data_IF_491778472833
#
_entry.id   IF_491778472833
#
_cell.length_a   1.000
_cell.length_b   1.000
_cell.length_c   1.000
_cell.angle_alpha   90.00
_cell.angle_beta   90.00
_cell.angle_gamma   90.00
#
_symmetry.space_group_name_H-M   'P 1'
#
loop_
_entity.id
_entity.type
_entity.pdbx_description
1 polymer ?
#
# COMPACT_ATOMS: atom_id res chain seq x y z
N UNK A 1 28.39 5.83 5.56
CA UNK A 1 28.87 7.11 6.84
C UNK A 1 27.88 6.85 7.76
N UNK A 2 27.95 7.35 9.36
CA UNK A 2 26.90 7.63 9.70
C UNK A 2 27.27 9.12 10.47
N UNK A 3 25.91 9.72 9.53
CA UNK A 3 25.74 11.07 9.84
C UNK A 3 24.91 11.30 11.21
N UNK A 4 25.02 12.53 11.85
CA UNK A 4 23.58 12.40 12.92
C UNK A 4 23.82 13.82 12.89
N UNK A 5 22.38 14.59 12.00
CA UNK A 5 21.23 15.46 12.09
C UNK A 5 20.42 15.65 13.19
N UNK A 6 20.48 17.00 13.81
CA UNK A 6 20.10 17.31 14.75
C UNK A 6 18.74 18.26 13.80
N UNK A 7 17.46 17.57 14.19
CA UNK A 7 16.08 18.37 13.90
C UNK A 7 15.83 19.22 14.51
N UNK A 8 16.62 19.54 16.18
CA UNK A 8 15.59 20.25 17.34
C UNK A 8 15.42 21.55 17.17
N UNK A 9 15.91 22.23 16.10
CA UNK A 9 15.45 23.93 15.77
C UNK A 9 14.43 23.61 14.34
N UNK A 10 13.84 25.09 14.93
CA UNK A 10 13.11 25.04 13.44
C UNK A 10 13.72 26.17 12.59
N UNK A 11 14.67 25.34 11.53
CA UNK A 11 15.11 26.00 10.77
C UNK A 11 14.72 25.09 9.67
N UNK A 12 14.34 25.84 8.35
CA UNK A 12 13.80 25.99 7.28
C UNK A 12 15.55 25.37 6.62
N UNK A 13 15.68 23.93 6.91
CA UNK A 13 16.53 23.20 5.88
C UNK A 13 16.32 22.35 5.05
N UNK A 14 16.61 23.03 3.42
CA UNK A 14 16.61 22.07 2.37
C UNK A 14 17.29 21.08 2.67
N UNK A 15 16.47 20.29 2.54
CA UNK A 15 16.90 18.69 2.62
C UNK A 15 16.67 17.61 0.46
N UNK A 16 17.40 17.18 0.37
CA UNK A 16 17.76 16.28 -0.62
C UNK A 16 18.29 14.79 -0.43
N UNK A 17 17.37 13.88 -0.01
CA UNK A 17 18.38 12.60 -0.15
C UNK A 17 17.62 11.79 -0.69
N UNK A 18 18.04 10.62 -1.37
CA UNK A 18 17.90 9.13 -2.32
C UNK A 18 18.38 8.16 -1.17
N UNK A 19 17.19 7.81 -0.55
CA UNK A 19 17.42 5.89 -0.18
C UNK A 19 17.30 4.75 -0.89
N UNK A 20 18.35 4.09 -0.73
CA UNK A 20 18.39 2.92 -1.65
C UNK A 20 17.92 1.75 -0.90
N UNK A 21 17.33 1.19 -1.44
CA UNK A 21 16.27 0.11 -0.20
C UNK A 21 17.24 -0.51 -0.77
N UNK A 22 17.65 -2.21 -0.35
CA UNK A 22 18.53 -3.34 -0.68
C UNK A 22 17.90 -4.64 0.16
N UNK A 23 16.41 -5.07 -0.48
CA UNK A 23 15.98 -6.03 -0.07
C UNK A 23 15.72 -6.15 1.02
N UNK A 24 14.95 -5.00 1.68
CA UNK A 24 13.97 -4.66 3.13
C UNK A 24 13.08 -5.27 3.37
N UNK A 25 12.63 -5.50 4.66
CA UNK A 25 12.03 -6.46 5.27
C UNK A 25 10.85 -5.15 5.25
N UNK A 26 9.30 -5.29 4.88
CA UNK A 26 8.72 -4.27 4.74
C UNK A 26 7.62 -4.04 6.31
N UNK A 27 7.87 -5.20 6.99
CA UNK A 27 7.41 -5.31 8.45
C UNK A 27 8.46 -3.77 9.57
N UNK A 28 9.04 -3.71 8.56
CA UNK A 28 10.33 -3.14 9.36
C UNK A 28 9.43 -1.51 8.92
N UNK A 29 9.49 -1.06 7.78
CA UNK A 29 8.58 0.31 7.68
C UNK A 29 7.21 0.32 8.05
N UNK A 30 6.53 -0.78 8.06
CA UNK A 30 5.13 -0.41 8.58
C UNK A 30 5.25 -0.21 10.55
N UNK A 31 6.41 -0.72 11.03
CA UNK A 31 6.70 -0.11 12.68
C UNK A 31 7.26 0.82 12.91
N UNK A 32 7.36 1.76 11.70
CA UNK A 32 7.68 3.25 12.01
C UNK A 32 6.45 4.07 12.26
N UNK A 33 5.36 3.49 11.77
CA UNK A 33 4.20 4.13 12.24
C UNK A 33 3.13 3.78 13.27
N UNK A 34 3.50 2.89 13.38
CA UNK A 34 3.18 2.15 15.22
C UNK A 34 1.96 1.52 14.67
N UNK A 35 1.37 1.00 13.25
CA UNK A 35 0.50 0.32 13.25
C UNK A 35 1.09 -1.62 13.10
N UNK A 36 -0.26 -2.11 13.77
CA UNK A 36 0.27 -3.26 13.64
C UNK A 36 -0.56 -4.44 12.25
N UNK A 37 -0.23 -4.20 11.24
CA UNK A 37 -0.86 -4.62 10.19
C UNK A 37 -0.37 -5.79 9.54
N UNK A 38 -0.55 -6.64 9.25
CA UNK A 38 -0.16 -7.76 9.15
C UNK A 38 0.54 -8.53 7.39
N UNK A 39 1.27 -7.40 7.73
CA UNK A 39 2.02 -7.14 6.13
C UNK A 39 3.52 -7.52 6.12
N UNK A 40 4.07 -8.78 5.41
CA UNK A 40 5.02 -9.58 4.92
C UNK A 40 5.60 -9.02 3.51
N UNK A 41 7.00 -9.15 3.65
CA UNK A 41 7.62 -9.10 2.09
C UNK A 41 8.58 -8.46 2.54
N UNK A 42 9.42 -8.54 0.72
CA UNK A 42 10.75 -7.54 0.57
C UNK A 42 10.45 -6.47 -0.55
N UNK A 43 11.20 -5.63 -0.29
CA UNK A 43 11.06 -4.02 -0.98
C UNK A 43 11.94 -4.06 -1.37
N UNK A 44 12.77 -3.46 -2.58
CA UNK A 44 13.85 -3.20 -3.69
C UNK A 44 13.86 -1.97 -4.36
N UNK A 45 14.55 -1.41 -4.27
CA UNK A 45 14.26 0.09 -4.88
C UNK A 45 15.10 1.53 -4.95
N UNK A 46 14.02 2.22 -4.89
CA UNK A 46 14.50 3.99 -4.48
C UNK A 46 13.41 4.81 -3.93
N UNK A 47 13.84 5.24 -2.25
CA UNK A 47 13.02 6.64 -2.09
C UNK A 47 13.74 8.09 -2.09
N UNK A 48 13.04 9.08 -2.73
CA UNK A 48 13.41 10.53 -3.15
C UNK A 48 13.09 10.93 -2.24
N UNK A 49 13.42 11.98 -0.92
CA UNK A 49 12.83 12.93 -0.12
C UNK A 49 13.56 13.71 -0.33
N UNK A 50 12.61 14.74 -0.41
CA UNK A 50 13.04 16.46 -0.31
C UNK A 50 11.99 17.35 -0.36
N UNK A 51 11.89 18.39 0.26
CA UNK A 51 11.49 19.76 0.34
C UNK A 51 12.33 20.59 1.52
N UNK A 52 11.48 21.07 2.07
CA UNK A 52 12.49 22.21 3.74
C UNK A 52 11.28 21.50 4.95
N UNK A 53 12.32 21.09 5.43
CA UNK A 53 11.99 20.83 7.21
C UNK A 53 11.04 21.67 7.87
N UNK A 54 10.01 21.28 8.02
CA UNK A 54 9.48 19.81 8.61
C UNK A 54 8.54 19.76 7.76
N UNK A 55 7.94 20.00 6.37
CA UNK A 55 7.87 19.94 5.14
C UNK A 55 8.18 19.46 4.18
N UNK A 56 8.08 17.84 4.13
CA UNK A 56 8.90 16.68 3.21
C UNK A 56 7.72 15.86 2.58
N UNK A 57 8.54 15.74 1.18
CA UNK A 57 7.83 15.00 0.20
C UNK A 57 8.68 13.62 -0.28
N UNK A 58 8.42 12.45 -0.07
CA UNK A 58 9.02 11.19 -0.38
C UNK A 58 8.15 10.70 -1.69
N UNK A 59 9.06 10.24 -2.50
CA UNK A 59 8.50 9.31 -3.63
C UNK A 59 9.09 8.18 -3.82
N UNK A 60 8.57 7.25 -3.58
CA UNK A 60 9.34 5.51 -3.54
C UNK A 60 8.67 4.88 -5.08
N UNK A 61 9.74 4.75 -5.92
CA UNK A 61 9.86 3.50 -6.76
C UNK A 61 10.28 2.47 -6.52
N UNK A 62 9.07 1.39 -6.03
CA UNK A 62 9.74 -0.27 -5.21
C UNK A 62 9.35 -1.33 -5.72
N UNK A 63 10.23 -2.34 -6.11
CA UNK A 63 9.99 -3.91 -6.80
C UNK A 63 9.86 -4.11 -5.28
N UNK A 64 8.54 -4.96 -5.17
CA UNK A 64 8.09 -6.03 -4.65
C UNK A 64 8.14 -7.59 -4.57
N UNK A 65 8.12 -8.44 -3.83
CA UNK A 65 8.30 -9.80 -3.56
C UNK A 65 8.14 -10.24 -2.58
N UNK A 66 7.65 -11.83 -2.45
CA UNK A 66 7.06 -12.28 -1.55
C UNK A 66 6.08 -11.59 -0.65
N UNK A 67 4.85 -10.90 -1.11
CA UNK A 67 4.11 -10.12 -0.95
C UNK A 67 2.75 -10.98 -0.10
N UNK A 68 2.85 -10.73 1.75
CA UNK A 68 1.83 -11.76 2.15
C UNK A 68 1.02 -10.48 2.72
N UNK A 69 -0.35 -10.10 2.70
CA UNK A 69 -0.70 -8.95 3.43
C UNK A 69 -2.55 -9.85 3.73
N UNK A 70 -2.67 -10.00 5.25
CA UNK A 70 -3.80 -10.77 5.29
C UNK A 70 -4.13 -12.18 4.51
N UNK A 71 -4.76 -11.81 3.89
CA UNK A 71 -5.22 -13.24 2.84
C UNK A 71 -4.71 -13.37 1.84
N UNK A 72 -3.94 -11.55 1.19
CA UNK A 72 -3.59 -11.78 0.09
C UNK A 72 -2.03 -12.19 0.25
N UNK A 73 -1.82 -13.13 -0.97
CA UNK A 73 -0.18 -13.03 -1.50
C UNK A 73 0.01 -12.73 -2.58
N UNK A 74 1.18 -12.10 -3.16
CA UNK A 74 1.60 -12.19 -4.37
C UNK A 74 3.03 -12.06 -4.12
N UNK A 75 3.19 -12.98 -4.89
CA UNK A 75 4.95 -13.57 -5.57
C UNK A 75 5.80 -12.21 -6.21
N UNK A 76 5.32 -11.07 -6.77
CA UNK A 76 6.22 -10.10 -7.07
C UNK A 76 4.86 -9.18 -6.91
N UNK A 77 5.89 -7.60 -7.23
CA UNK A 77 5.19 -6.61 -7.84
C UNK A 77 5.96 -5.94 -7.76
N UNK A 78 4.88 -4.34 -7.99
CA UNK A 78 6.04 -2.74 -8.09
C UNK A 78 4.51 -1.92 -7.23
N UNK A 79 5.58 -0.76 -6.96
CA UNK A 79 4.73 0.34 -5.90
C UNK A 79 5.15 1.48 -6.26
N UNK A 80 4.68 2.76 -6.93
CA UNK A 80 5.26 3.50 -6.91
C UNK A 80 3.87 4.69 -6.02
N UNK A 81 4.85 5.49 -5.43
CA UNK A 81 4.09 6.24 -4.12
C UNK A 81 4.53 7.48 -3.84
N UNK A 82 3.85 8.48 -3.41
CA UNK A 82 4.51 9.39 -2.52
C UNK A 82 3.49 9.80 -1.44
N UNK A 83 4.58 9.92 -0.74
CA UNK A 83 3.91 10.60 0.78
C UNK A 83 4.77 12.22 0.81
N UNK A 84 3.38 12.94 1.43
CA UNK A 84 3.66 14.71 1.99
C UNK A 84 2.10 14.77 1.67
N UNK A 85 2.17 15.57 2.56
CA UNK A 85 1.14 16.75 2.87
C UNK A 85 -0.07 16.24 3.95
N UNK A 86 0.22 15.21 4.51
CA UNK A 86 -0.27 13.91 5.75
C UNK A 86 -0.71 13.44 4.84
N UNK A 87 -0.30 12.62 3.21
CA UNK A 87 -0.89 11.90 2.89
C UNK A 87 -0.28 11.14 2.09
N UNK A 88 -0.87 9.53 1.67
CA UNK A 88 -0.08 8.99 0.88
C UNK A 88 -0.71 8.44 -0.22
N UNK A 89 -0.24 9.11 -1.47
CA UNK A 89 -1.00 8.63 -2.75
C UNK A 89 0.15 7.32 -3.48
N UNK A 90 -1.24 6.07 -3.50
CA UNK A 90 -0.06 5.06 -4.58
C UNK A 90 -0.22 5.59 -6.01
N UNK A 91 0.34 5.87 -6.61
CA UNK A 91 0.04 6.26 -8.54
C UNK A 91 -0.12 5.19 -9.33
N UNK A 92 0.76 3.75 -8.14
CA UNK A 92 0.92 2.54 -9.06
C UNK A 92 1.36 1.55 -8.67
N UNK A 93 0.17 0.40 -7.58
CA UNK A 93 0.23 -0.57 -7.13
C UNK A 93 -0.01 -1.95 -7.91
N UNK A 94 1.15 -2.35 -8.36
CA UNK A 94 0.62 -4.05 -9.49
C UNK A 94 1.19 -4.96 -8.35
N UNK A 95 0.75 -5.91 -7.80
CA UNK A 95 0.83 -7.35 -7.60
C UNK A 95 0.16 -8.40 -8.58
N UNK A 96 1.27 -9.44 -8.68
CA UNK A 96 1.52 -10.63 -9.76
C UNK A 96 1.57 -11.94 -8.37
N UNK A 97 0.35 -12.99 -9.23
CA UNK A 97 0.15 -14.16 -7.95
C UNK A 97 -0.28 -15.37 -9.18
N UNK A 98 0.70 -15.88 -10.08
CA UNK A 98 0.55 -16.91 -10.69
C UNK A 98 -0.05 -16.17 -12.01
N UNK A 99 -1.72 -16.08 -12.19
CA UNK A 99 -2.42 -16.04 -13.39
C UNK A 99 -3.22 -14.85 -12.78
N UNK A 100 -3.19 -14.47 -11.36
CA UNK A 100 -3.75 -13.32 -11.10
C UNK A 100 -2.73 -12.20 -10.65
N UNK A 101 -3.62 -11.01 -10.68
CA UNK A 101 -3.30 -9.56 -11.01
C UNK A 101 -4.07 -8.59 -10.05
N UNK A 102 -3.08 -8.11 -9.25
CA UNK A 102 -4.25 -6.86 -8.66
C UNK A 102 -3.49 -5.29 -9.12
N UNK A 103 -4.43 -4.56 -9.52
CA UNK A 103 -4.29 -3.11 -10.12
C UNK A 103 -4.56 -1.84 -8.99
N UNK A 104 -3.93 -1.30 -7.91
CA UNK A 104 -4.20 -0.30 -6.73
C UNK A 104 -3.95 0.98 -7.21
N UNK A 105 -4.78 2.28 -6.92
CA UNK A 105 -4.37 3.32 -7.36
C UNK A 105 -5.55 4.36 -6.30
N UNK A 106 -4.78 5.63 -5.79
CA UNK A 106 -5.57 6.18 -5.15
C UNK A 106 -4.94 6.77 -4.06
N UNK A 107 -5.82 7.34 -2.86
CA UNK A 107 -5.27 8.07 -1.67
C UNK A 107 -5.46 7.34 -0.11
N UNK A 108 -4.60 7.49 0.45
CA UNK A 108 -4.78 7.16 2.03
C UNK A 108 -4.48 8.40 2.69
N UNK A 109 -5.47 9.23 3.31
CA UNK A 109 -5.51 10.20 4.44
C UNK A 109 -4.54 9.59 6.01
N UNK A 110 -3.44 10.29 6.26
CA UNK A 110 -3.17 9.98 7.55
C UNK A 110 -3.27 11.18 8.83
N UNK A 111 -4.58 11.69 8.27
CA UNK A 111 -4.94 12.41 9.67
C UNK A 111 -6.31 10.91 10.42
N UNK A 112 -7.13 11.48 11.32
CA UNK A 112 -8.02 10.59 12.20
C UNK A 112 -8.62 9.99 11.31
N UNK A 113 -8.76 8.83 11.93
CA UNK A 113 -9.71 7.22 10.90
C UNK A 113 -8.61 6.96 9.53
N UNK A 114 -8.11 7.50 9.27
CA UNK A 114 -7.53 6.97 8.08
C UNK A 114 -8.00 7.03 6.77
N UNK A 115 -9.32 7.86 6.25
CA UNK A 115 -9.43 8.15 5.07
C UNK A 115 -9.15 7.66 3.90
N UNK A 116 -9.92 6.77 3.62
CA UNK A 116 -9.65 5.90 2.63
C UNK A 116 -9.87 6.44 0.69
N UNK A 117 -9.53 6.14 -0.14
CA UNK A 117 -10.45 6.47 -1.26
C UNK A 117 -9.41 5.75 -2.52
N UNK A 118 -9.63 4.72 -2.78
CA UNK A 118 -9.35 3.64 -3.35
C UNK A 118 -9.54 2.83 -4.48
N UNK A 119 -8.75 2.56 -5.86
CA UNK A 119 -9.57 2.16 -6.65
C UNK A 119 -8.91 0.67 -7.02
N UNK A 120 -9.20 -0.62 -6.84
CA UNK A 120 -8.58 -1.96 -7.08
C UNK A 120 -9.16 -2.31 -8.02
N UNK A 121 -8.30 -2.75 -8.98
CA UNK A 121 -8.87 -3.67 -10.61
C UNK A 121 -7.74 -4.40 -10.05
N UNK A 122 -8.69 -5.81 -10.13
CA UNK A 122 -8.23 -7.10 -9.98
C UNK A 122 -8.65 -8.02 -12.04
N UNK A 123 -7.68 -9.39 -11.98
CA UNK A 123 -7.91 -10.37 -12.87
C UNK A 123 -7.58 -11.43 -12.32
N UNK A 124 -8.57 -12.75 -12.44
CA UNK A 124 -8.29 -13.34 -12.07
C UNK A 124 -8.37 -13.91 -10.10
N UNK A 125 -9.01 -12.98 -9.77
CA UNK A 125 -8.69 -13.01 -8.09
C UNK A 125 -9.69 -13.95 -7.22
N UNK A 126 -9.64 -14.35 -6.35
CA UNK A 126 -9.94 -14.71 -5.54
C UNK A 126 -10.74 -13.62 -5.01
N UNK A 127 -11.87 -13.42 -4.87
CA UNK A 127 -12.87 -12.72 -4.47
C UNK A 127 -12.85 -13.35 -2.99
N UNK A 128 -13.18 -14.29 -2.32
CA UNK A 128 -13.11 -14.05 -1.17
C UNK A 128 -12.05 -13.66 -0.43
N UNK A 129 -10.62 -13.97 -1.12
CA UNK A 129 -9.14 -13.61 -0.49
C UNK A 129 -9.55 -12.29 -0.63
N UNK A 130 -9.77 -11.52 -1.27
CA UNK A 130 -9.83 -9.70 -1.46
C UNK A 130 -10.61 -9.30 -0.68
N UNK A 131 -11.93 -9.79 -0.26
CA UNK A 131 -12.73 -8.91 0.20
C UNK A 131 -12.96 -9.59 2.04
N UNK A 132 -12.07 -10.44 2.10
CA UNK A 132 -11.45 -10.91 3.77
C UNK A 132 -11.14 -9.49 4.47
N UNK A 133 -9.88 -9.26 3.92
CA UNK A 133 -9.37 -7.63 4.43
C UNK A 133 -9.93 -7.18 5.07
N UNK A 134 -11.10 -6.49 4.66
CA UNK A 134 -12.04 -5.67 4.92
C UNK A 134 -13.61 -6.10 5.64
N UNK A 135 -13.91 -7.30 5.63
CA UNK A 135 -15.16 -7.58 5.58
C UNK A 135 -15.27 -9.23 6.83
N UNK A 136 -15.50 -9.33 8.27
CA UNK A 136 -15.23 -10.54 8.41
C UNK A 136 -17.20 -11.16 8.43
N UNK A 137 -17.64 -11.93 7.37
CA UNK A 137 -18.62 -12.13 6.78
C UNK A 137 -18.68 -14.03 6.64
N UNK A 138 -19.60 -14.84 7.05
CA UNK A 138 -19.81 -15.85 6.69
C UNK A 138 -20.55 -16.13 5.37
N UNK A 139 -20.89 -14.80 4.48
CA UNK A 139 -21.23 -14.74 3.11
C UNK A 139 -19.79 -14.68 2.17
N UNK A 140 -18.40 -14.37 2.90
CA UNK A 140 -17.99 -14.28 1.88
C UNK A 140 -17.31 -15.60 1.44
N UNK A 141 -17.62 -16.68 2.35
CA UNK A 141 -17.35 -18.27 1.94
C UNK A 141 -18.51 -18.65 1.02
N UNK A 142 -19.17 -17.95 0.79
CA UNK A 142 -20.24 -18.11 -0.35
C UNK A 142 -19.80 -17.95 -1.91
N UNK A 143 -19.01 -17.33 -1.72
CA UNK A 143 -18.36 -16.33 -2.96
C UNK A 143 -16.95 -17.06 -3.43
N UNK A 144 -17.20 -18.02 -4.49
CA UNK A 144 -16.18 -18.76 -4.28
C UNK A 144 -15.71 -18.22 -6.56
N UNK A 145 -14.60 -18.99 -6.46
CA UNK A 145 -14.01 -19.20 -8.15
C UNK A 145 -13.20 -17.68 -7.80
N UNK A 146 -12.60 -17.82 -9.23
CA UNK A 146 -11.78 -16.23 -9.59
C UNK A 146 -12.84 -15.03 -10.35
N UNK A 147 -12.61 -14.23 -10.65
CA UNK A 147 -13.09 -13.52 -11.16
C UNK A 147 -12.08 -11.94 -11.72
N UNK A 148 -12.55 -11.12 -12.34
CA UNK A 148 -11.90 -10.04 -12.83
C UNK A 148 -13.35 -8.98 -12.76
N UNK A 149 -12.46 -7.79 -12.45
CA UNK A 149 -13.58 -6.80 -11.99
C UNK A 149 -12.89 -5.31 -10.93
N UNK A 150 -13.45 -4.26 -10.80
CA UNK A 150 -13.16 -3.21 -9.40
C UNK A 150 -13.81 -3.72 -8.45
N UNK A 151 -13.03 -3.09 -7.27
CA UNK A 151 -13.33 -2.56 -6.16
C UNK A 151 -12.76 -1.31 -5.73
N UNK A 152 -14.26 -0.02 -5.79
CA UNK A 152 -13.46 0.69 -5.07
C UNK A 152 -14.18 0.72 -3.25
N UNK A 153 -12.86 1.61 -2.81
CA UNK A 153 -13.04 1.48 -1.10
C UNK A 153 -13.02 2.95 -0.99
N UNK A 154 -13.82 3.35 0.43
CA UNK A 154 -13.89 4.83 0.60
C UNK A 154 -14.67 5.14 1.90
N UNK A 155 -13.72 5.79 2.16
CA UNK A 155 -14.36 6.01 4.01
C UNK A 155 -13.18 5.37 4.86
N UNK A 156 -13.35 5.54 6.32
CA UNK A 156 -12.44 5.09 7.63
C UNK A 156 -11.82 4.15 7.14
N UNK A 157 -10.87 3.75 7.31
CA UNK A 157 -10.24 2.55 7.03
C UNK A 157 -10.24 1.15 8.28
N UNK A 158 -11.36 1.67 9.46
CA UNK A 158 -11.80 0.57 10.27
C UNK A 158 -12.91 -0.13 10.14
N UNK A 159 -13.55 1.04 8.83
CA UNK A 159 -14.74 0.89 8.21
C UNK A 159 -15.17 1.37 7.14
N UNK A 160 -14.26 0.84 5.88
CA UNK A 160 -14.78 1.15 4.72
C UNK A 160 -16.21 0.87 4.04
N UNK A 161 -16.92 1.66 3.29
CA UNK A 161 -17.44 1.73 2.19
C UNK A 161 -16.63 0.55 0.83
N UNK A 162 -17.30 -0.32 0.53
CA UNK A 162 -16.92 -1.02 -0.80
C UNK A 162 -18.00 -1.04 -1.79
N UNK A 163 -17.50 -0.91 -3.05
CA UNK A 163 -18.08 -1.01 -3.75
C UNK A 163 -17.81 -2.23 -4.88
N UNK A 164 -18.15 -2.87 -4.82
CA UNK A 164 -17.76 -4.35 -5.91
C UNK A 164 -18.13 -4.24 -7.64
N UNK A 165 -17.84 -4.34 -8.24
CA UNK A 165 -17.95 -4.51 -9.70
C UNK A 165 -17.40 -6.13 -10.69
N UNK A 166 -17.89 -6.95 -10.25
CA UNK A 166 -16.86 -8.19 -10.96
C UNK A 166 -17.82 -9.24 -11.62
N UNK A 167 -16.67 -9.95 -12.41
CA UNK A 167 -17.47 -11.05 -13.67
C UNK A 167 -16.71 -12.47 -13.14
N UNK A 168 -17.21 -13.47 -13.08
CA UNK A 168 -16.70 -14.63 -12.54
C UNK A 168 -16.20 -15.01 -13.45
N UNK A 169 -14.75 -15.68 -13.70
CA UNK A 169 -14.32 -16.47 -14.74
C UNK A 169 -14.87 -17.77 -14.68
N UNK A 170 -15.36 -17.90 -15.34
CA UNK A 170 -16.14 -19.19 -16.41
C UNK A 170 -14.83 -20.32 -16.49
#
# INVERSE_FOLDING_TARGET
>A
GKGNVDFSEEKDIEMSFVLKVEQADINYLVKLFNYNFPLSGLAQGEIVIKGIWPKITAHGDLKLKDINLVSLKAESGNLIFVLGDNKIRIESMVLNSGKSQLYTQGEISLEEGLPLDLRVNFLNQDISSLLSNFIKSDLIGKLRGQATGSLEIKGNYTSPDLYLSALPNN
#
